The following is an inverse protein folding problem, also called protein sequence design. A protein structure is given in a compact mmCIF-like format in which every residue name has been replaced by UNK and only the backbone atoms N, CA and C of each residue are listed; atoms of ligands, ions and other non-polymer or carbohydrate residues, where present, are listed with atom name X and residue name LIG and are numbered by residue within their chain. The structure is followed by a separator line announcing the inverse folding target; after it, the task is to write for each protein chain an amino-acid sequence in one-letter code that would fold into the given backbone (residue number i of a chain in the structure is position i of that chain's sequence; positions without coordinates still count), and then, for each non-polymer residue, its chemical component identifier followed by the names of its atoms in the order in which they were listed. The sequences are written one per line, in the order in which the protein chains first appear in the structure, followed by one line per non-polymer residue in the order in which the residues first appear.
data_IF_193888206269
#
_entry.id   IF_193888206269
#
_cell.length_a   1.000
_cell.length_b   1.000
_cell.length_c   1.000
_cell.angle_alpha   90.00
_cell.angle_beta   90.00
_cell.angle_gamma   90.00
#
_symmetry.space_group_name_H-M   'P 1'
#
loop_
_entity.id
_entity.type
_entity.pdbx_description
1 polymer ?
#
# COMPACT_ATOMS: atom_id res chain seq x y z
N UNK A 1 1.44 31.15 46.87
CA UNK A 1 -0.13 31.53 45.75
C UNK A 1 -0.02 29.99 45.39
N UNK A 2 -1.32 29.85 46.31
CA UNK A 2 -1.88 28.58 46.18
C UNK A 2 -2.95 28.30 45.10
N UNK A 3 -2.19 26.93 43.96
CA UNK A 3 -2.78 26.49 43.38
C UNK A 3 -4.32 25.91 43.43
N UNK A 4 -5.25 26.82 43.24
CA UNK A 4 -6.81 25.70 43.29
C UNK A 4 -6.90 24.60 42.46
N UNK A 5 -7.72 23.92 42.59
CA UNK A 5 -7.65 22.55 42.21
C UNK A 5 -7.90 22.58 40.76
N UNK A 6 -8.72 23.84 40.42
CA UNK A 6 -8.99 24.10 38.97
C UNK A 6 -7.53 24.26 38.57
N UNK A 7 -6.67 25.45 38.43
CA UNK A 7 -5.80 25.52 37.77
C UNK A 7 -4.86 24.49 37.99
N UNK A 8 -4.59 23.47 39.10
CA UNK A 8 -4.05 22.39 39.13
C UNK A 8 -4.71 21.03 37.92
N UNK A 9 -5.72 21.73 37.28
CA UNK A 9 -6.56 19.90 36.56
C UNK A 9 -5.95 20.76 35.32
N UNK A 10 -6.54 22.16 34.85
CA UNK A 10 -5.96 23.00 33.56
C UNK A 10 -4.70 22.79 33.19
N UNK A 11 -3.51 22.91 34.37
CA UNK A 11 -1.96 22.51 33.76
C UNK A 11 -1.77 21.60 33.90
N UNK A 12 -2.25 20.35 34.81
CA UNK A 12 -2.20 19.00 34.03
C UNK A 12 -2.97 18.34 32.90
N UNK A 13 -3.78 18.90 32.23
CA UNK A 13 -4.29 18.60 30.67
C UNK A 13 -3.39 19.47 29.70
N UNK A 14 -2.73 20.45 29.65
CA UNK A 14 -1.88 21.37 29.00
C UNK A 14 -0.98 20.60 29.39
N UNK A 15 0.00 20.22 29.80
CA UNK A 15 1.37 19.48 30.22
C UNK A 15 0.77 18.32 29.00
N UNK A 16 -0.10 17.61 29.72
CA UNK A 16 0.01 16.22 28.64
C UNK A 16 -0.24 16.57 27.44
N UNK A 17 -1.00 17.85 26.84
CA UNK A 17 -1.35 17.74 25.59
C UNK A 17 0.20 18.28 25.09
N UNK A 18 1.26 19.06 25.46
CA UNK A 18 1.91 19.20 25.03
C UNK A 18 3.23 18.18 25.15
N UNK A 19 3.11 17.22 26.25
CA UNK A 19 3.91 16.09 25.94
C UNK A 19 3.28 14.99 25.08
N UNK A 20 2.01 14.92 24.36
CA UNK A 20 2.14 13.99 23.59
C UNK A 20 2.10 14.90 22.10
N UNK A 21 2.02 16.40 21.96
CA UNK A 21 2.64 17.01 20.77
C UNK A 21 4.37 16.67 20.77
N UNK A 22 4.79 16.84 21.62
CA UNK A 22 6.37 17.09 21.49
C UNK A 22 6.47 15.61 21.30
N UNK A 23 6.03 14.11 21.80
CA UNK A 23 6.29 13.06 21.80
C UNK A 23 5.87 12.39 20.17
N UNK A 24 4.69 12.90 20.00
CA UNK A 24 4.34 12.98 18.39
C UNK A 24 5.45 13.52 17.20
N UNK A 25 5.79 14.61 17.23
CA UNK A 25 6.80 15.30 16.72
C UNK A 25 8.06 14.89 16.53
N UNK A 26 8.38 14.05 18.01
CA UNK A 26 10.02 13.82 18.30
C UNK A 26 9.90 11.62 18.37
N UNK A 27 8.97 11.47 17.50
CA UNK A 27 8.55 10.15 17.32
C UNK A 27 8.44 8.87 18.21
N UNK A 28 8.58 9.78 19.54
CA UNK A 28 8.78 8.89 21.16
C UNK A 28 7.43 7.91 21.02
N UNK A 29 6.35 8.09 20.32
CA UNK A 29 5.18 7.14 20.74
C UNK A 29 5.38 6.01 19.39
N UNK A 30 6.37 6.06 18.39
CA UNK A 30 6.29 5.13 17.24
C UNK A 30 6.18 3.92 17.65
N UNK A 31 6.81 3.11 18.67
CA UNK A 31 6.71 1.84 19.21
C UNK A 31 5.22 1.82 19.94
N UNK A 32 4.44 2.64 19.96
CA UNK A 32 3.55 2.90 21.11
C UNK A 32 2.15 3.09 19.54
N UNK A 33 1.98 3.94 18.79
CA UNK A 33 1.58 4.05 17.29
C UNK A 33 0.91 2.69 16.85
N UNK A 34 1.74 1.40 16.89
CA UNK A 34 1.71 0.48 16.21
C UNK A 34 0.58 -0.44 17.46
N UNK A 35 0.51 -0.32 18.26
CA UNK A 35 -0.63 -1.03 19.37
C UNK A 35 -2.03 0.02 19.60
N UNK A 36 -1.83 0.73 18.17
CA UNK A 36 -3.44 1.44 18.58
C UNK A 36 -4.14 0.90 17.77
N UNK A 37 -5.71 -0.01 17.78
CA UNK A 37 -6.15 -0.40 16.97
C UNK A 37 -7.20 -0.43 15.75
N UNK A 38 -7.19 1.55 15.88
CA UNK A 38 -7.80 2.46 14.85
C UNK A 38 -7.02 2.70 13.15
N UNK A 39 -5.58 2.48 13.44
CA UNK A 39 -4.82 2.30 12.37
C UNK A 39 -4.28 1.19 11.85
N UNK A 40 -4.85 0.19 10.74
CA UNK A 40 -4.56 -0.58 10.39
C UNK A 40 -2.36 -0.46 10.16
N UNK A 41 -1.96 -1.33 9.86
CA UNK A 41 -0.57 -1.20 9.39
C UNK A 41 -0.91 -1.36 7.85
N UNK A 42 -0.40 -0.66 7.31
CA UNK A 42 -0.21 -0.99 5.53
C UNK A 42 0.71 -0.64 4.77
N UNK A 43 0.43 -1.24 3.75
CA UNK A 43 1.35 -1.04 2.72
C UNK A 43 1.45 -0.81 1.44
N UNK A 44 2.34 -0.68 0.58
CA UNK A 44 2.42 -0.19 -0.57
C UNK A 44 2.19 -1.43 -1.45
N UNK A 45 1.60 -1.53 -3.02
CA UNK A 45 1.64 -2.47 -3.55
C UNK A 45 1.59 -1.74 -5.34
N UNK A 46 3.31 -2.09 -6.15
CA UNK A 46 3.06 -1.52 -7.16
C UNK A 46 2.93 -2.61 -8.43
N UNK A 47 2.05 -2.76 -9.02
CA UNK A 47 1.78 -3.99 -10.51
C UNK A 47 2.50 -3.18 -11.37
N UNK A 48 2.99 -4.06 -12.36
CA UNK A 48 3.56 -3.66 -13.51
C UNK A 48 3.50 -4.72 -14.36
N UNK A 49 3.22 -4.71 -15.68
CA UNK A 49 2.36 -5.52 -16.68
C UNK A 49 3.07 -5.46 -17.80
N UNK A 50 3.39 -6.25 -18.40
CA UNK A 50 4.23 -6.72 -20.00
C UNK A 50 3.93 -7.42 -20.70
N UNK A 51 3.68 -7.37 -22.02
CA UNK A 51 3.90 -8.46 -22.96
C UNK A 51 5.39 -9.29 -23.29
N UNK A 52 5.83 -10.32 -23.18
CA UNK A 52 6.35 -11.13 -23.23
C UNK A 52 6.75 -11.31 -24.59
N UNK A 53 5.57 -11.31 -25.77
CA UNK A 53 5.88 -11.04 -27.15
C UNK A 53 6.19 -13.09 -27.42
N UNK A 54 5.40 -13.65 -27.02
CA UNK A 54 6.47 -14.95 -26.71
C UNK A 54 7.43 -16.00 -26.54
N UNK A 55 8.21 -14.73 -25.93
CA UNK A 55 9.94 -14.89 -25.80
C UNK A 55 10.28 -14.88 -24.70
N UNK A 56 11.36 -15.25 -24.48
CA UNK A 56 11.94 -15.98 -22.99
C UNK A 56 12.95 -13.83 -22.50
N UNK A 57 12.95 -13.41 -23.69
CA UNK A 57 14.13 -12.15 -23.43
C UNK A 57 13.09 -11.27 -23.28
N UNK A 58 13.32 -10.56 -22.26
CA UNK A 58 12.62 -9.71 -21.37
C UNK A 58 13.07 -8.19 -21.66
N UNK A 59 14.32 -8.48 -22.66
CA UNK A 59 14.54 -6.61 -23.44
C UNK A 59 13.38 -6.14 -24.28
N UNK A 60 12.92 -7.10 -24.63
CA UNK A 60 11.66 -6.61 -26.06
C UNK A 60 10.09 -6.52 -24.86
N UNK A 61 10.42 -6.88 -23.74
CA UNK A 61 9.17 -6.67 -23.05
C UNK A 61 8.43 -5.12 -22.89
N UNK A 62 7.18 -5.02 -24.13
CA UNK A 62 6.59 -4.06 -24.32
C UNK A 62 5.55 -3.76 -22.67
N UNK A 63 5.53 -2.74 -22.16
CA UNK A 63 4.45 -2.19 -21.47
C UNK A 63 3.28 -2.21 -21.80
N UNK A 64 2.01 -2.96 -20.87
CA UNK A 64 0.55 -3.19 -21.08
C UNK A 64 0.35 -1.79 -20.53
N UNK A 65 -0.63 -1.11 -21.35
CA UNK A 65 -1.61 -0.22 -20.63
C UNK A 65 -3.07 -0.88 -20.29
N UNK A 66 -4.24 -0.30 -20.01
CA UNK A 66 -5.43 -0.69 -19.61
C UNK A 66 -5.52 -2.22 -19.24
N UNK A 67 -4.68 -2.52 -18.85
CA UNK A 67 -4.58 -3.65 -17.68
C UNK A 67 -5.66 -3.89 -16.82
N UNK A 68 -6.57 -4.49 -16.65
CA UNK A 68 -7.51 -4.39 -15.16
C UNK A 68 -6.49 -5.18 -14.14
N UNK A 69 -6.60 -4.52 -12.89
CA UNK A 69 -5.24 -5.10 -11.87
C UNK A 69 -6.92 -5.26 -10.82
N UNK A 70 -7.00 -6.61 -10.40
CA UNK A 70 -7.73 -6.44 -8.91
C UNK A 70 -7.18 -7.06 -7.99
N UNK A 71 -6.72 -6.65 -6.62
CA UNK A 71 -6.54 -7.15 -5.51
C UNK A 71 -8.01 -8.34 -5.20
N UNK A 72 -8.08 -9.43 -4.66
CA UNK A 72 -8.55 -10.37 -4.56
C UNK A 72 -8.81 -10.22 -3.02
N UNK A 73 -10.45 -10.32 -2.83
CA UNK A 73 -10.38 -10.07 -1.01
C UNK A 73 -10.85 -8.57 -0.77
N UNK A 74 -10.36 -7.49 -1.56
CA UNK A 74 -11.00 -6.32 -1.23
C UNK A 74 -11.28 -5.59 -2.85
N UNK A 75 -11.48 -4.11 -2.41
CA UNK A 75 -12.93 -3.73 -3.54
C UNK A 75 -11.43 -2.49 -4.50
N UNK A 76 -10.21 -3.43 -4.22
CA UNK A 76 -9.25 -2.32 -4.52
C UNK A 76 -9.29 -2.89 -6.19
N UNK A 77 -9.34 -1.99 -7.79
CA UNK A 77 -9.73 -1.99 -8.97
C UNK A 77 -9.10 -1.04 -9.28
N UNK A 78 -7.56 -1.21 -9.95
CA UNK A 78 -7.13 -0.12 -11.18
C UNK A 78 -6.09 -0.46 -12.36
N UNK A 79 -6.32 0.15 -13.57
CA UNK A 79 -6.24 0.00 -14.43
C UNK A 79 -4.63 0.64 -14.90
N UNK A 80 -3.68 -0.42 -15.22
CA UNK A 80 -2.35 -0.09 -15.43
C UNK A 80 -2.32 1.51 -16.46
N UNK A 81 -1.33 2.00 -16.39
CA UNK A 81 -1.24 3.69 -17.06
C UNK A 81 -0.31 2.80 -18.12
N UNK A 82 0.37 3.86 -18.86
CA UNK A 82 1.01 3.96 -20.34
C UNK A 82 2.60 3.29 -20.62
N UNK A 83 2.83 3.17 -18.88
CA UNK A 83 3.97 2.69 -18.51
C UNK A 83 4.13 1.21 -18.09
N UNK A 84 2.51 0.66 -18.13
CA UNK A 84 2.17 -0.43 -18.04
C UNK A 84 2.18 -0.71 -16.42
N UNK A 85 2.24 0.52 -15.49
CA UNK A 85 2.07 0.49 -13.92
C UNK A 85 0.97 0.79 -13.28
N UNK A 86 0.06 0.69 -12.40
CA UNK A 86 -0.59 0.57 -11.16
C UNK A 86 -0.09 0.13 -10.05
N UNK A 87 0.03 1.49 -9.54
CA UNK A 87 0.38 1.50 -7.72
C UNK A 87 -0.78 1.59 -6.86
N UNK A 88 -0.79 0.87 -5.69
CA UNK A 88 -2.32 1.01 -4.69
C UNK A 88 -1.44 1.44 -3.66
N UNK A 89 -1.62 2.51 -2.77
CA UNK A 89 -1.48 3.29 -1.84
C UNK A 89 -2.03 2.48 -0.64
N UNK A 90 -2.01 2.31 0.56
CA UNK A 90 -2.07 2.26 2.34
C UNK A 90 -2.86 0.93 1.52
N UNK A 91 -2.45 -0.11 1.21
CA UNK A 91 -3.37 -1.33 1.81
C UNK A 91 -3.02 -2.22 2.59
N UNK A 92 -4.06 -2.92 3.27
CA UNK A 92 -3.72 -3.07 4.97
C UNK A 92 -2.56 -4.59 4.45
N UNK A 93 -1.93 -4.77 5.67
CA UNK A 93 -0.78 -5.57 5.67
C UNK A 93 -1.41 -7.10 5.64
N UNK A 94 -0.88 -8.14 4.49
CA UNK A 94 -1.33 -9.49 4.74
C UNK A 94 -1.21 -9.53 3.53
N UNK A 95 -1.51 -11.49 3.34
CA UNK A 95 -1.30 -11.91 1.70
C UNK A 95 -2.57 -11.92 1.10
N UNK A 96 -2.12 -11.27 0.11
CA UNK A 96 -3.60 -10.92 -1.26
C UNK A 96 -3.18 -11.72 -2.26
N UNK A 97 -4.50 -12.17 -3.34
CA UNK A 97 -3.93 -12.62 -4.44
C UNK A 97 -4.44 -11.28 -5.29
N UNK A 98 -3.33 -11.21 -6.63
CA UNK A 98 -3.51 -10.53 -7.58
C UNK A 98 -3.79 -10.60 -8.67
N UNK A 99 -4.94 -10.12 -9.33
CA UNK A 99 -5.48 -10.93 -10.40
C UNK A 99 -5.29 -9.53 -11.64
N UNK A 100 -4.17 -9.84 -12.86
CA UNK A 100 -4.34 -8.83 -13.99
C UNK A 100 -5.23 -10.08 -14.75
N UNK A 101 -6.42 -8.94 -15.48
CA UNK A 101 -7.06 -9.06 -16.56
C UNK A 101 -6.89 -8.65 -17.67
N UNK A 102 -5.85 -8.95 -19.33
CA UNK A 102 -6.12 -8.18 -20.50
C UNK A 102 -6.38 -9.16 -21.50
N UNK A 103 -7.57 -8.34 -21.92
CA UNK A 103 -8.43 -9.42 -23.41
C UNK A 103 -8.72 -11.10 -23.36
N UNK A 104 -9.81 -10.47 -22.12
CA UNK A 104 -9.90 -11.99 -21.47
C UNK A 104 -8.88 -13.17 -21.09
N UNK A 105 -7.57 -13.13 -20.73
CA UNK A 105 -6.72 -13.68 -20.33
C UNK A 105 -6.61 -12.79 -18.88
N UNK A 106 -6.66 -14.48 -17.70
CA UNK A 106 -6.60 -13.69 -16.36
C UNK A 106 -5.16 -14.38 -16.13
N UNK A 107 -4.28 -13.41 -15.39
CA UNK A 107 -3.28 -14.06 -14.38
C UNK A 107 -3.50 -13.75 -12.96
N UNK A 108 -2.82 -14.69 -12.48
CA UNK A 108 -2.81 -14.65 -11.13
C UNK A 108 -1.63 -14.42 -9.84
N UNK A 109 -1.03 -14.47 -9.07
CA UNK A 109 -0.14 -13.97 -8.20
C UNK A 109 -0.58 -13.45 -7.27
N UNK A 110 0.03 -14.34 -6.01
CA UNK A 110 -0.28 -14.17 -4.26
C UNK A 110 1.18 -13.36 -4.36
N UNK A 111 0.83 -12.29 -3.21
CA UNK A 111 1.65 -11.18 -2.49
C UNK A 111 1.73 -10.82 -1.91
N UNK A 112 2.30 -10.62 -0.76
CA UNK A 112 2.71 -10.13 1.15
C UNK A 112 2.99 -8.76 0.98
N UNK A 113 1.38 -8.21 1.37
CA UNK A 113 1.64 -6.93 1.71
C UNK A 113 2.59 -6.37 3.33
N UNK A 114 3.63 -5.94 3.20
CA UNK A 114 4.44 -5.80 4.39
C UNK A 114 4.26 -4.12 4.68
N UNK A 115 4.08 -3.71 6.21
CA UNK A 115 4.10 -2.58 6.57
C UNK A 115 5.58 -1.66 6.25
N UNK A 116 4.78 -0.24 6.11
CA UNK A 116 5.42 0.62 5.11
C UNK A 116 6.66 0.65 4.30
N UNK A 117 6.28 -0.63 3.58
CA UNK A 117 7.31 -1.20 2.44
C UNK A 117 6.29 -0.98 1.24
N UNK A 118 6.77 -1.15 -0.17
CA UNK A 118 6.42 -1.15 -1.49
C UNK A 118 6.12 -2.76 -1.74
N UNK A 119 5.70 -3.20 -2.16
CA UNK A 119 5.89 -4.78 -2.52
C UNK A 119 5.76 -4.82 -4.20
N UNK A 120 6.20 -5.24 -4.75
CA UNK A 120 5.97 -5.00 -6.40
C UNK A 120 6.00 -6.17 -6.87
N UNK A 121 5.09 -6.60 -7.95
CA UNK A 121 4.54 -7.49 -8.85
C UNK A 121 4.54 -7.64 -10.16
N UNK A 122 5.05 -8.12 -10.74
CA UNK A 122 5.25 -8.29 -12.56
C UNK A 122 4.30 -9.63 -13.06
N UNK A 123 3.49 -9.11 -13.91
CA UNK A 123 2.66 -10.13 -14.93
C UNK A 123 3.07 -9.60 -16.20
N UNK A 124 3.34 -11.13 -16.63
CA UNK A 124 3.69 -10.89 -18.13
C UNK A 124 2.72 -11.76 -19.09
N UNK A 125 2.30 -11.27 -19.69
CA UNK A 125 1.03 -11.43 -20.90
C UNK A 125 1.92 -11.99 -22.39
N UNK A 126 1.12 -12.92 -22.67
CA UNK A 126 2.07 -13.41 -24.23
C UNK A 126 0.73 -13.49 -25.43
N UNK A 127 0.22 -11.92 -25.62
CA UNK A 127 -0.30 -11.45 -26.36
C UNK A 127 0.36 -11.77 -27.90
N UNK A 128 0.40 -13.56 -28.22
CA UNK A 128 0.86 -13.86 -29.41
C UNK A 128 -0.53 -13.26 -30.71
N UNK A 129 -0.13 -12.45 -31.67
CA UNK A 129 -1.13 -12.08 -32.76
C UNK A 129 -1.79 -12.97 -32.62
N UNK A 130 -3.25 -12.84 -32.85
CA UNK A 130 -4.40 -13.76 -33.63
C UNK A 130 -4.43 -12.84 -34.46
#
# INVERSE_FOLDING_TARGET
MELNKTNVLVLSVAAILVVAGVGYYLGWFDEYLDKIPWWGDTGDLKVTVYDAMNTTNTTDDKPLANVTITVLSTELVKKTDSNGTALFEDIDVGSYEVQAEHNSVTLNKTVEITKDALTTVTFYFNESAS
#
